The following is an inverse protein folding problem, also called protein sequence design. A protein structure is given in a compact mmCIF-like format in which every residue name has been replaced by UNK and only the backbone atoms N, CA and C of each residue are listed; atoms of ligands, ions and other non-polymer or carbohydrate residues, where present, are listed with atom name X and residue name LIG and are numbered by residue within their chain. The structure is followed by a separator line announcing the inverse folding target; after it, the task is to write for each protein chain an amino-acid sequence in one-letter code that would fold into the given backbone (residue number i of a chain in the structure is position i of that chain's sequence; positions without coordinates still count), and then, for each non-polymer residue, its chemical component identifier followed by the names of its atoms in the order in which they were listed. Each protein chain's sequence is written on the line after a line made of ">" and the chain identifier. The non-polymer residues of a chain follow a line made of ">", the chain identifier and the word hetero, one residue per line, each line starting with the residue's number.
data_IF_772428938351
#
_entry.id   IF_772428938351
#
_cell.length_a   1.000
_cell.length_b   1.000
_cell.length_c   1.000
_cell.angle_alpha   90.00
_cell.angle_beta   90.00
_cell.angle_gamma   90.00
#
_symmetry.space_group_name_H-M   'P 1'
#
loop_
_entity.id
_entity.type
_entity.pdbx_description
1 polymer ?
#
# COMPACT_ATOMS: atom_id res chain seq x y z
N UNK A 1 0.94 38.75 25.26
CA UNK A 1 0.23 38.24 23.91
C UNK A 1 0.09 36.83 23.81
N UNK A 2 -0.52 36.65 24.05
CA UNK A 2 -0.87 34.58 24.05
C UNK A 2 -1.05 33.87 22.58
N UNK A 3 -0.81 32.46 22.49
CA UNK A 3 -0.65 32.51 20.97
C UNK A 3 -1.76 31.76 20.74
N UNK A 4 -2.23 31.82 19.54
CA UNK A 4 -3.35 30.55 18.67
C UNK A 4 -2.53 29.74 18.22
N UNK A 5 -1.69 28.49 18.69
CA UNK A 5 -1.27 27.49 18.06
C UNK A 5 -1.68 26.08 18.15
N UNK A 6 -3.06 26.28 19.30
CA UNK A 6 -3.20 24.81 20.09
C UNK A 6 -4.66 24.39 18.89
N UNK A 7 -5.34 24.95 17.46
CA UNK A 7 -6.62 24.92 17.27
C UNK A 7 -6.52 24.44 15.66
N UNK A 8 -5.03 23.93 15.16
CA UNK A 8 -5.07 23.22 13.77
C UNK A 8 -4.94 21.84 14.27
N UNK A 9 -4.92 20.97 15.26
CA UNK A 9 -5.10 19.42 15.36
C UNK A 9 -6.45 19.40 15.92
N UNK A 10 -7.54 20.33 15.45
CA UNK A 10 -8.92 19.66 16.23
C UNK A 10 -10.06 19.76 14.79
N UNK A 11 -9.55 19.88 13.98
CA UNK A 11 -10.17 19.89 12.63
C UNK A 11 -9.91 18.67 11.36
N UNK A 12 -9.72 17.70 12.21
CA UNK A 12 -9.71 16.39 11.46
C UNK A 12 -11.32 15.94 11.90
N UNK A 13 -12.29 16.31 10.73
CA UNK A 13 -13.44 16.59 10.33
C UNK A 13 -13.87 14.89 9.86
N UNK A 14 -14.39 13.97 10.46
CA UNK A 14 -15.04 12.97 10.52
C UNK A 14 -16.36 13.06 8.96
N UNK A 15 -15.17 13.15 8.38
CA UNK A 15 -15.92 12.65 6.49
C UNK A 15 -16.65 11.27 5.78
N UNK A 16 -17.56 11.04 6.47
CA UNK A 16 -18.26 9.71 6.19
C UNK A 16 -18.56 9.49 4.78
N UNK A 17 -16.99 8.63 4.44
CA UNK A 17 -16.43 8.26 3.37
C UNK A 17 -17.30 7.03 2.62
N UNK A 18 -17.75 7.32 1.56
CA UNK A 18 -18.61 5.94 0.71
C UNK A 18 -17.42 5.27 0.55
N UNK A 19 -18.56 3.67 0.40
CA UNK A 19 -17.96 2.47 0.28
C UNK A 19 -16.85 2.52 -0.93
N UNK A 20 -15.89 2.39 -1.08
CA UNK A 20 -14.78 2.16 -2.54
C UNK A 20 -13.98 1.38 -2.83
N UNK A 21 -14.03 0.49 -3.38
CA UNK A 21 -12.57 -0.31 -3.55
C UNK A 21 -11.54 -0.42 -3.01
N UNK A 22 -10.50 -0.71 -2.16
CA UNK A 22 -9.35 -0.71 -2.00
C UNK A 22 -8.09 -1.00 -2.78
N UNK A 23 -7.41 -0.28 -3.55
CA UNK A 23 -6.31 -0.67 -3.91
C UNK A 23 -5.15 -1.52 -3.71
N UNK A 24 -4.88 -2.73 -4.03
CA UNK A 24 -4.06 -3.40 -3.86
C UNK A 24 -3.00 -3.11 -4.47
N UNK A 25 -1.98 -2.81 -3.45
CA UNK A 25 -0.40 -2.87 -3.89
C UNK A 25 0.32 -3.74 -3.44
N UNK A 26 1.22 -4.12 -4.29
CA UNK A 26 2.40 -5.15 -3.46
C UNK A 26 3.12 -4.97 -2.36
N UNK A 27 3.33 -4.33 -2.00
CA UNK A 27 3.56 -3.68 -0.65
C UNK A 27 3.17 -2.60 0.10
N UNK A 28 3.04 -2.41 1.67
CA UNK A 28 2.94 -1.34 2.23
C UNK A 28 3.82 -1.64 3.47
N UNK A 29 5.15 -0.65 4.02
CA UNK A 29 5.39 -0.64 5.42
C UNK A 29 4.49 -0.12 6.26
N UNK A 30 4.78 -0.89 7.72
CA UNK A 30 4.02 -0.07 9.32
C UNK A 30 4.64 1.14 9.00
N UNK A 31 5.35 2.16 8.50
CA UNK A 31 5.84 3.35 8.37
C UNK A 31 4.61 4.23 7.34
N UNK A 32 4.39 3.72 6.36
CA UNK A 32 3.39 4.61 5.41
C UNK A 32 1.97 4.32 6.06
N UNK A 33 1.54 3.10 6.42
CA UNK A 33 0.99 2.69 7.31
C UNK A 33 0.63 4.11 8.26
N UNK A 34 1.44 4.29 9.45
CA UNK A 34 1.10 5.64 10.42
C UNK A 34 1.25 6.89 10.02
N UNK A 35 1.83 6.94 8.44
CA UNK A 35 1.58 8.51 7.69
C UNK A 35 0.76 8.26 6.77
N UNK A 36 -0.51 7.75 6.86
CA UNK A 36 -1.61 7.82 5.99
C UNK A 36 -1.12 7.27 4.57
N UNK A 37 -0.39 5.86 4.27
CA UNK A 37 0.25 5.66 2.99
C UNK A 37 1.23 6.49 2.08
N UNK A 38 1.39 7.85 2.87
CA UNK A 38 2.52 8.58 2.02
C UNK A 38 3.55 7.48 2.32
N UNK A 39 3.95 7.25 0.81
CA UNK A 39 5.40 6.43 0.64
C UNK A 39 6.35 6.71 -0.71
N UNK A 40 5.76 7.76 -1.72
CA UNK A 40 6.31 7.81 -2.72
C UNK A 40 7.42 8.94 -2.68
N UNK A 41 7.72 9.80 -2.19
CA UNK A 41 8.89 10.93 -1.08
C UNK A 41 9.27 10.38 0.07
N UNK A 42 8.77 9.53 0.62
CA UNK A 42 8.87 9.28 2.03
C UNK A 42 9.30 7.88 2.39
N UNK A 43 9.00 6.90 1.56
CA UNK A 43 9.56 5.48 1.32
C UNK A 43 11.17 5.08 1.33
N UNK A 44 11.75 4.30 2.64
CA UNK A 44 12.58 3.51 2.71
C UNK A 44 12.91 2.08 2.75
N UNK A 45 14.12 1.75 2.42
CA UNK A 45 14.59 0.44 2.27
C UNK A 45 13.32 -0.47 1.50
N UNK A 46 12.28 -1.51 2.35
CA UNK A 46 11.33 -1.87 1.48
C UNK A 46 10.37 -0.79 1.12
N UNK A 47 10.17 -0.52 1.47
CA UNK A 47 8.57 0.87 0.68
C UNK A 47 9.51 1.51 -0.41
N UNK A 48 10.37 1.66 -0.44
CA UNK A 48 11.37 2.33 -1.58
C UNK A 48 11.86 1.12 -2.95
N UNK A 49 11.54 -0.44 -2.48
CA UNK A 49 11.36 -1.39 -2.99
C UNK A 49 10.09 -1.57 -4.02
N UNK A 50 9.20 -1.43 -3.66
CA UNK A 50 7.71 -1.44 -3.98
C UNK A 50 7.14 -0.09 -4.06
N UNK A 51 7.67 1.17 -3.61
CA UNK A 51 6.76 2.32 -4.20
C UNK A 51 7.64 3.54 -5.14
N UNK A 52 8.96 3.61 -4.66
CA UNK A 52 9.21 4.56 -5.31
C UNK A 52 10.95 3.85 -5.08
N UNK A 53 11.80 3.90 -6.68
CA UNK A 53 13.00 2.95 -5.87
C UNK A 53 13.96 4.28 -5.94
N UNK A 54 13.75 5.25 -6.09
CA UNK A 54 14.39 6.84 -6.28
C UNK A 54 14.81 7.31 -4.55
N UNK A 55 14.10 6.87 -4.16
CA UNK A 55 13.84 6.99 -2.28
C UNK A 55 15.51 5.83 -1.58
N UNK A 56 15.81 5.02 -2.33
CA UNK A 56 16.51 4.03 -2.05
C UNK A 56 17.98 4.88 -1.99
N UNK A 57 18.40 5.64 -2.48
CA UNK A 57 19.22 6.74 -2.36
C UNK A 57 19.21 7.92 -1.01
N UNK A 58 17.90 7.91 -0.61
CA UNK A 58 17.99 8.72 0.36
C UNK A 58 18.34 8.45 1.83
N UNK A 59 18.44 6.80 2.26
CA UNK A 59 18.97 6.42 3.36
C UNK A 59 20.83 6.51 3.40
N UNK A 60 20.68 6.60 4.24
CA UNK A 60 22.78 6.94 4.19
C UNK A 60 23.25 5.63 4.95
N UNK A 61 22.63 4.63 5.59
CA UNK A 61 23.10 3.53 6.03
C UNK A 61 22.46 2.52 5.29
N UNK A 62 23.46 1.02 5.25
CA UNK A 62 23.10 -0.36 4.44
C UNK A 62 21.71 -0.92 5.96
N UNK A 63 20.94 -1.71 5.17
CA UNK A 63 20.05 -2.46 6.15
C UNK A 63 19.85 -3.94 6.13
N UNK A 64 20.49 -4.58 6.69
CA UNK A 64 19.95 -6.08 6.45
C UNK A 64 18.68 -6.72 7.69
N UNK A 65 17.78 -6.49 6.74
CA UNK A 65 16.24 -7.35 7.40
C UNK A 65 16.42 -8.32 7.29
N UNK A 66 16.29 -9.55 8.31
CA UNK A 66 16.43 -11.14 8.61
C UNK A 66 14.73 -11.12 8.14
N UNK A 67 14.03 -10.82 8.86
CA UNK A 67 12.27 -10.88 9.12
C UNK A 67 11.40 -9.29 9.25
N UNK A 68 10.65 -8.82 8.00
CA UNK A 68 9.83 -8.10 7.97
C UNK A 68 8.45 -8.00 7.78
N UNK A 69 7.86 -8.04 9.14
CA UNK A 69 6.11 -8.32 8.98
C UNK A 69 5.49 -7.12 9.30
N UNK A 70 4.65 -7.34 8.13
CA UNK A 70 3.51 -5.71 8.20
C UNK A 70 2.35 -6.37 8.37
N UNK A 71 1.35 -6.30 9.28
CA UNK A 71 -0.15 -6.67 9.28
C UNK A 71 -0.87 -4.84 9.05
N UNK A 72 -2.13 -5.46 8.18
CA UNK A 72 -2.88 -4.44 8.07
C UNK A 72 -4.64 -4.78 8.15
N UNK A 73 -5.49 -4.13 8.66
CA UNK A 73 -6.66 -4.59 9.17
C UNK A 73 -7.11 -3.72 9.14
N UNK A 74 -8.56 -3.23 8.57
CA UNK A 74 -9.59 -2.41 8.72
C UNK A 74 -10.28 -2.22 10.29
N UNK A 75 -9.88 -0.85 10.55
CA UNK A 75 -10.75 -0.47 11.92
C UNK A 75 -11.93 -1.27 12.12
N UNK A 76 -13.17 -2.02 11.37
CA UNK A 76 -14.34 -2.39 11.48
C UNK A 76 -13.77 -3.83 11.65
N UNK A 77 -13.40 -4.63 11.14
CA UNK A 77 -13.01 -5.99 11.00
C UNK A 77 -13.60 -6.78 12.07
N UNK A 78 -13.05 -6.53 13.39
CA UNK A 78 -13.70 -7.20 14.52
C UNK A 78 -15.39 -7.02 14.80
N UNK A 79 -15.41 -5.57 14.67
CA UNK A 79 -16.76 -5.56 14.98
C UNK A 79 -18.11 -6.38 13.88
N UNK A 80 -17.00 -6.09 12.64
CA UNK A 80 -17.86 -6.91 11.58
C UNK A 80 -18.01 -8.25 11.63
N UNK A 81 -16.88 -8.54 11.78
CA UNK A 81 -16.85 -10.38 12.23
C UNK A 81 -17.56 -10.83 13.49
N UNK A 82 -18.02 -9.90 14.07
CA UNK A 82 -19.15 -10.22 15.41
C UNK A 82 -20.31 -10.35 15.24
N UNK A 83 -20.91 -9.84 14.32
CA UNK A 83 -21.91 -8.94 13.69
C UNK A 83 -22.00 -10.13 12.40
N UNK A 84 -21.33 -10.86 11.55
CA UNK A 84 -21.49 -12.02 10.80
C UNK A 84 -21.65 -13.26 11.40
N UNK A 85 -20.80 -13.19 12.46
CA UNK A 85 -21.33 -14.56 13.47
C UNK A 85 -23.15 -14.18 13.89
N UNK A 86 -23.17 -12.91 14.00
CA UNK A 86 -24.51 -12.89 14.82
C UNK A 86 -26.00 -12.61 13.55
N UNK A 87 -24.94 -12.81 12.09
CA UNK A 87 -26.13 -13.21 11.34
C UNK A 87 -26.28 -14.70 10.61
N UNK A 88 -25.02 -15.37 10.51
CA UNK A 88 -24.56 -16.51 10.61
C UNK A 88 -25.92 -17.29 11.12
N UNK A 89 -26.27 -17.13 12.51
CA UNK A 89 -27.04 -17.50 13.91
C UNK A 89 -29.06 -17.43 13.11
N UNK A 90 -28.76 -16.23 12.30
CA UNK A 90 -30.48 -15.98 11.86
C UNK A 90 -30.83 -16.89 10.53
N UNK A 91 -32.21 -17.19 10.72
CA UNK A 91 -33.02 -17.88 9.65
C UNK A 91 -33.98 -17.08 8.71
N UNK A 92 -33.92 -17.04 7.10
CA UNK A 92 -35.06 -16.50 6.28
C UNK A 92 -34.95 -14.97 6.40
N UNK A 93 -36.17 -13.97 6.81
CA UNK A 93 -36.51 -12.65 6.44
C UNK A 93 -35.12 -12.33 7.79
N UNK A 94 -35.35 -12.64 8.70
CA UNK A 94 -34.14 -12.20 9.81
C UNK A 94 -32.61 -12.12 9.53
N UNK A 95 -32.04 -13.07 8.55
CA UNK A 95 -31.00 -13.19 8.13
C UNK A 95 -30.23 -11.97 7.33
N UNK A 96 -31.89 -11.07 6.54
CA UNK A 96 -31.48 -10.11 5.48
C UNK A 96 -31.47 -9.22 6.39
N UNK A 97 -32.82 -9.15 6.91
CA UNK A 97 -33.08 -7.90 8.15
C UNK A 97 -31.62 -7.42 8.95
N UNK A 98 -31.16 -8.31 9.40
CA UNK A 98 -29.62 -8.47 10.10
C UNK A 98 -27.98 -8.15 9.55
N UNK A 99 -28.81 -8.59 7.94
CA UNK A 99 -27.47 -8.02 7.16
C UNK A 99 -27.32 -6.33 6.90
N UNK A 100 -29.01 -6.17 6.30
CA UNK A 100 -29.06 -4.51 6.66
C UNK A 100 -28.97 -3.80 7.61
N UNK A 101 -29.70 -4.14 8.64
CA UNK A 101 -29.65 -3.48 9.71
C UNK A 101 -28.17 -3.66 10.92
N UNK A 102 -27.37 -4.19 10.53
CA UNK A 102 -25.82 -4.20 10.93
C UNK A 102 -25.14 -3.82 10.49
N UNK A 103 -25.34 -2.64 9.11
CA UNK A 103 -24.61 -1.85 8.56
C UNK A 103 -23.19 -2.02 7.65
N UNK A 104 -23.46 -3.57 7.84
CA UNK A 104 -22.28 -4.50 7.21
C UNK A 104 -22.60 -4.58 5.01
N UNK A 105 -23.63 -3.69 4.59
CA UNK A 105 -23.68 -3.26 2.82
C UNK A 105 -22.67 -1.87 2.85
N UNK A 106 -22.44 -1.87 2.15
CA UNK A 106 -21.43 -1.29 1.82
C UNK A 106 -19.97 -0.91 2.41
N UNK A 107 -19.36 -1.74 3.47
CA UNK A 107 -18.17 -1.91 3.79
C UNK A 107 -17.48 -2.93 3.15
N UNK A 108 -16.02 -2.58 3.17
CA UNK A 108 -14.69 -3.07 2.36
C UNK A 108 -13.68 -3.65 3.80
N UNK A 109 -14.27 -4.82 3.88
CA UNK A 109 -13.16 -5.57 4.98
C UNK A 109 -11.82 -5.76 3.96
N UNK A 110 -10.78 -5.47 4.64
CA UNK A 110 -9.49 -5.31 3.89
C UNK A 110 -8.78 -5.92 5.51
N UNK A 111 -7.66 -6.91 4.62
CA UNK A 111 -6.70 -7.75 5.66
C UNK A 111 -5.50 -7.89 4.63
N UNK A 112 -4.44 -7.87 5.11
CA UNK A 112 -2.94 -7.87 4.39
C UNK A 112 -2.36 -8.32 5.46
N UNK A 113 -1.41 -9.40 5.16
CA UNK A 113 -0.41 -10.07 6.17
C UNK A 113 1.14 -9.79 4.48
N UNK A 114 2.02 -8.97 4.94
CA UNK A 114 3.02 -8.84 4.03
C UNK A 114 4.74 -9.22 4.90
N UNK A 115 5.30 -10.29 4.62
CA UNK A 115 6.38 -10.76 5.05
C UNK A 115 7.50 -10.42 4.15
N UNK A 116 8.78 -9.72 4.44
CA UNK A 116 9.80 -9.64 3.52
C UNK A 116 10.80 -10.21 4.20
N UNK A 117 11.49 -11.06 3.79
CA UNK A 117 12.74 -12.25 4.50
C UNK A 117 13.94 -12.48 3.22
N UNK A 118 14.61 -12.61 3.29
CA UNK A 118 15.41 -11.67 4.05
C UNK A 118 15.81 -10.09 2.59
N UNK A 119 15.60 -9.54 3.60
CA UNK A 119 16.02 -7.81 2.90
C UNK A 119 17.08 -7.20 2.87
N UNK A 120 17.77 -6.71 1.71
CA UNK A 120 18.96 -6.06 1.67
C UNK A 120 18.81 -4.97 0.85
N UNK A 121 19.65 -3.87 1.47
CA UNK A 121 19.18 -2.38 0.95
C UNK A 121 20.86 -1.81 1.23
N UNK A 122 21.43 -1.30 0.11
CA UNK A 122 22.89 -0.03 0.64
C UNK A 122 22.53 0.80 -0.36
N UNK A 123 22.25 2.05 0.09
CA UNK A 123 22.68 3.53 -1.08
C UNK A 123 23.81 3.77 -1.43
N UNK A 124 24.81 2.78 -1.23
CA UNK A 124 26.29 2.90 -1.53
C UNK A 124 27.42 1.83 -2.10
N UNK A 125 26.35 0.73 -3.12
CA UNK A 125 27.14 -0.38 -3.16
C UNK A 125 27.72 -0.29 -4.06
N UNK A 126 27.60 0.13 -5.69
CA UNK A 126 28.59 0.66 -6.19
C UNK A 126 29.33 1.67 -6.55
N UNK A 127 29.97 1.88 -5.16
CA UNK A 127 30.14 3.81 -4.95
C UNK A 127 29.57 4.48 -4.39
N UNK A 128 29.23 5.73 -4.08
CA UNK A 128 29.15 7.12 -3.53
C UNK A 128 27.69 6.98 -4.04
N UNK A 129 27.36 6.90 -5.64
CA UNK A 129 26.40 7.39 -5.95
C UNK A 129 24.70 6.53 -6.64
N UNK A 130 25.08 5.04 -6.43
CA UNK A 130 24.65 4.15 -6.24
C UNK A 130 23.85 3.10 -5.64
N UNK A 131 22.82 2.75 -5.94
CA UNK A 131 22.04 1.74 -4.76
C UNK A 131 22.17 0.36 -4.99
N UNK A 132 21.96 -0.29 -4.51
CA UNK A 132 21.32 -1.72 -4.56
C UNK A 132 20.22 -2.37 -3.78
N UNK A 133 19.36 -2.79 -3.60
CA UNK A 133 18.23 -3.17 -2.98
C UNK A 133 17.50 -4.36 -3.45
N UNK A 134 17.62 -5.73 -2.24
CA UNK A 134 17.03 -6.86 -2.36
C UNK A 134 15.96 -7.26 -1.44
N UNK A 135 14.97 -7.87 -2.10
CA UNK A 135 14.19 -8.64 -0.48
C UNK A 135 13.08 -9.61 -1.43
N UNK A 136 12.99 -10.68 -0.58
CA UNK A 136 11.88 -12.04 -1.09
C UNK A 136 10.55 -11.24 -0.49
N UNK A 137 9.58 -11.37 -1.21
CA UNK A 137 8.16 -11.07 -0.69
C UNK A 137 7.38 -12.12 -0.64
N UNK A 138 6.83 -12.78 0.25
CA UNK A 138 5.45 -12.81 0.76
C UNK A 138 4.79 -12.19 1.10
N UNK A 139 3.32 -11.70 0.45
CA UNK A 139 2.22 -11.23 0.35
C UNK A 139 1.01 -11.43 -0.01
N UNK A 140 0.42 -11.55 1.41
CA UNK A 140 -1.36 -11.86 1.64
C UNK A 140 -2.29 -10.82 1.55
N UNK A 141 -3.10 -10.72 0.73
CA UNK A 141 -3.83 -9.72 1.06
C UNK A 141 -5.57 -10.51 0.91
N UNK A 142 -6.74 -9.75 1.44
CA UNK A 142 -7.98 -10.18 1.03
C UNK A 142 -8.50 -9.03 0.99
N UNK A 143 -9.91 -8.89 0.31
CA UNK A 143 -10.73 -7.92 0.21
C UNK A 143 -11.82 -8.19 0.29
N UNK A 144 -13.14 -7.89 1.14
CA UNK A 144 -14.44 -8.64 0.85
C UNK A 144 -15.71 -6.79 1.33
N UNK A 145 -16.10 -6.97 0.28
CA UNK A 145 -17.15 -6.22 0.21
C UNK A 145 -18.42 -6.29 -0.05
N UNK A 146 -19.77 -6.82 0.69
CA UNK A 146 -21.24 -7.13 0.46
C UNK A 146 -21.69 -5.63 0.14
N UNK A 147 -22.67 -5.97 -1.01
CA UNK A 147 -23.11 -5.15 -2.08
C UNK A 147 -24.62 -4.91 -1.52
N UNK A 148 -25.13 -3.70 -1.38
CA UNK A 148 -26.69 -3.76 -1.55
C UNK A 148 -27.76 -4.65 -2.14
N UNK A 149 -27.19 -4.93 -2.83
CA UNK A 149 -27.83 -6.33 -3.61
C UNK A 149 -27.93 -7.74 -3.06
N UNK A 150 -27.58 -7.79 -1.70
CA UNK A 150 -26.54 -8.93 -0.91
C UNK A 150 -25.45 -9.75 -1.88
N UNK A 151 -24.88 -9.17 -3.27
CA UNK A 151 -23.82 -9.95 -3.94
C UNK A 151 -22.31 -9.82 -2.96
N UNK A 152 -21.60 -10.94 -3.00
CA UNK A 152 -20.09 -10.60 -2.14
C UNK A 152 -19.20 -10.46 -3.26
N UNK A 153 -18.75 -9.05 -3.21
CA UNK A 153 -17.18 -9.13 -4.16
C UNK A 153 -16.40 -9.40 -2.96
N UNK A 154 -15.41 -10.47 -3.55
CA UNK A 154 -14.71 -11.28 -2.71
C UNK A 154 -12.84 -10.89 -3.61
N UNK A 155 -12.01 -10.49 -3.55
CA UNK A 155 -10.77 -10.65 -3.44
C UNK A 155 -9.78 -10.90 -2.50
N UNK A 156 -8.93 -11.85 -3.28
CA UNK A 156 -7.55 -12.42 -2.53
C UNK A 156 -6.81 -12.74 -3.54
N UNK A 157 -5.18 -12.63 -2.97
CA UNK A 157 -4.39 -12.80 -3.45
C UNK A 157 -3.23 -13.00 -2.74
N UNK A 158 -1.99 -13.70 -3.15
CA UNK A 158 -0.86 -14.03 -2.75
C UNK A 158 0.37 -13.79 -3.85
N UNK A 159 1.22 -12.96 -3.41
CA UNK A 159 2.21 -13.05 -4.30
C UNK A 159 3.53 -13.50 -3.12
N UNK A 160 4.22 -14.14 -4.25
CA UNK A 160 5.72 -14.41 -3.81
C UNK A 160 6.18 -14.29 -4.87
N UNK A 161 7.80 -13.98 -4.42
CA UNK A 161 9.18 -14.07 -4.78
C UNK A 161 10.40 -12.84 -4.56
N UNK A 162 11.06 -13.03 -5.79
CA UNK A 162 12.36 -11.96 -5.36
C UNK A 162 11.96 -10.47 -6.34
N UNK A 163 12.81 -9.81 -5.13
CA UNK A 163 12.15 -8.18 -5.62
C UNK A 163 13.59 -7.53 -5.86
N UNK A 164 14.26 -6.98 -6.88
CA UNK A 164 15.63 -6.18 -6.85
C UNK A 164 15.48 -4.37 -7.44
N UNK A 165 16.13 -3.75 -6.81
CA UNK A 165 16.51 -2.42 -7.18
C UNK A 165 17.96 -1.76 -7.02
N UNK A 166 17.84 -1.08 -8.30
CA UNK A 166 19.23 -0.43 -8.53
C UNK A 166 18.45 1.42 -8.67
N UNK A 167 19.34 1.85 -8.11
CA UNK A 167 18.88 3.64 -8.03
C UNK A 167 20.66 4.17 -8.29
N UNK A 168 20.88 5.54 -8.77
CA UNK A 168 21.73 6.63 -9.42
C UNK A 168 21.58 8.03 -8.99
N UNK A 169 22.48 8.35 -8.28
CA UNK A 169 22.54 9.99 -8.41
C UNK A 169 22.63 10.86 -9.28
N UNK A 170 22.16 11.99 -9.56
CA UNK A 170 22.35 12.69 -11.12
C UNK A 170 22.42 13.96 -10.35
N UNK A 171 22.56 15.27 -11.30
CA UNK A 171 22.71 16.17 -10.92
C UNK A 171 23.37 16.78 -9.09
N UNK A 172 24.80 16.48 -9.50
CA UNK A 172 25.66 16.56 -8.26
C UNK A 172 24.62 16.34 -7.03
N UNK A 173 23.80 15.10 -7.21
CA UNK A 173 22.93 14.30 -5.92
C UNK A 173 21.45 15.11 -5.37
N UNK A 174 21.36 16.08 -6.72
CA UNK A 174 20.08 16.81 -6.64
C UNK A 174 19.06 15.60 -6.98
N UNK A 175 19.26 14.57 -7.92
CA UNK A 175 18.16 13.88 -8.87
C UNK A 175 18.97 12.84 -8.42
N UNK A 176 17.79 11.92 -7.99
CA UNK A 176 17.94 10.74 -7.67
C UNK A 176 16.74 9.48 -8.85
N UNK A 177 17.21 9.28 -9.35
CA UNK A 177 16.53 7.70 -10.38
C UNK A 177 16.74 6.54 -10.08
N UNK A 178 15.74 5.42 -10.07
CA UNK A 178 16.27 4.37 -9.49
C UNK A 178 14.97 3.79 -10.34
N UNK A 179 14.99 1.95 -10.43
CA UNK A 179 14.37 1.06 -11.22
C UNK A 179 14.36 -0.16 -10.35
N UNK A 180 12.65 -0.23 -9.55
CA UNK A 180 12.72 -2.17 -9.54
C UNK A 180 12.72 -2.97 -10.18
N UNK A 181 12.56 -4.16 -10.39
CA UNK A 181 11.97 -5.31 -11.10
C UNK A 181 11.68 -6.80 -9.89
N UNK A 182 10.19 -6.77 -10.54
CA UNK A 182 9.76 -7.55 -9.83
C UNK A 182 9.28 -9.30 -10.28
N UNK A 183 9.84 -10.26 -9.80
CA UNK A 183 9.52 -11.37 -10.30
C UNK A 183 8.66 -11.86 -9.23
N UNK A 184 7.48 -12.22 -9.50
CA UNK A 184 6.53 -12.87 -8.29
C UNK A 184 5.29 -13.69 -9.20
N UNK A 185 5.62 -14.43 -8.51
CA UNK A 185 4.29 -16.04 -8.77
C UNK A 185 3.29 -15.06 -7.99
N UNK A 186 1.94 -15.48 -8.12
CA UNK A 186 0.70 -14.84 -7.94
C UNK A 186 -0.02 -16.07 -7.69
N UNK A 187 -0.86 -16.57 -6.65
CA UNK A 187 -2.16 -16.74 -7.05
C UNK A 187 -3.55 -15.77 -6.39
N UNK A 188 -4.17 -15.58 -7.26
CA UNK A 188 -5.55 -14.50 -7.28
C UNK A 188 -6.76 -15.07 -7.19
N UNK A 189 -8.02 -14.71 -7.19
CA UNK A 189 -8.77 -14.76 -7.59
C UNK A 189 -9.68 -12.87 -7.00
N UNK A 190 -10.67 -13.00 -8.29
CA UNK A 190 -11.83 -11.34 -7.98
C UNK A 190 -13.43 -11.90 -8.28
N UNK A 191 -13.69 -13.03 -7.55
CA UNK A 191 -15.44 -13.35 -7.89
C UNK A 191 -16.17 -12.42 -6.90
N UNK A 192 -17.12 -12.16 -7.92
CA UNK A 192 -18.24 -11.39 -7.82
C UNK A 192 -19.08 -12.89 -7.07
N UNK A 193 -19.60 -12.63 -5.88
CA UNK A 193 -20.53 -14.27 -5.24
C UNK A 193 -22.30 -13.50 -5.56
N UNK A 194 -22.46 -13.98 -6.81
CA UNK A 194 -24.11 -13.41 -6.58
C UNK A 194 -24.83 -14.17 -5.67
N UNK A 195 -25.80 -13.33 -4.66
CA UNK A 195 -26.46 -14.04 -3.85
C UNK A 195 -27.36 -14.87 -4.41
N UNK A 196 -28.25 -14.64 -5.62
CA UNK A 196 -29.27 -15.66 -6.11
C UNK A 196 -28.62 -16.89 -7.06
N UNK A 197 -26.81 -17.12 -7.42
CA UNK A 197 -26.48 -17.90 -7.69
C UNK A 197 -26.59 -18.68 -6.65
N UNK A 198 -25.53 -18.38 -5.68
CA UNK A 198 -25.57 -19.17 -4.48
C UNK A 198 -26.76 -19.87 -3.53
N UNK A 199 -27.90 -19.20 -3.39
CA UNK A 199 -28.90 -19.55 -3.34
C UNK A 199 -29.62 -20.97 -4.14
N UNK A 200 -28.89 -20.62 -5.65
CA UNK A 200 -29.68 -21.43 -6.87
C UNK A 200 -28.61 -23.06 -6.34
N UNK A 201 -27.55 -22.71 -5.72
CA UNK A 201 -26.90 -24.15 -5.55
C UNK A 201 -25.57 -24.19 -6.06
N UNK A 202 -25.20 -23.20 -6.36
CA UNK A 202 -23.81 -22.99 -7.57
C UNK A 202 -22.76 -22.99 -6.62
N UNK A 203 -22.00 -24.40 -6.99
CA UNK A 203 -20.70 -24.57 -5.82
C UNK A 203 -19.59 -23.55 -6.61
N UNK A 204 -19.12 -22.97 -4.94
CA UNK A 204 -18.01 -22.10 -5.79
C UNK A 204 -16.94 -23.30 -5.99
N UNK A 205 -15.78 -23.37 -6.73
CA UNK A 205 -15.01 -24.34 -7.07
C UNK A 205 -13.83 -23.33 -6.94
N UNK A 206 -12.24 -23.85 -6.18
CA UNK A 206 -11.40 -22.75 -6.55
C UNK A 206 -10.83 -22.60 -8.02
N UNK A 207 -10.83 -23.82 -8.71
CA UNK A 207 -10.82 -23.74 -10.43
C UNK A 207 -11.36 -22.47 -10.57
N UNK A 208 -12.74 -22.32 -10.23
CA UNK A 208 -13.96 -21.53 -11.27
C UNK A 208 -13.14 -20.05 -10.48
N UNK A 209 -12.82 -19.73 -9.77
CA UNK A 209 -12.29 -18.33 -9.63
C UNK A 209 -11.18 -17.97 -9.43
N UNK A 210 -10.44 -18.53 -9.21
CA UNK A 210 -8.71 -18.74 -9.26
C UNK A 210 -7.97 -18.92 -10.42
N UNK A 211 -6.37 -17.93 -10.16
CA UNK A 211 -5.63 -18.46 -10.88
C UNK A 211 -4.23 -18.14 -10.69
N UNK A 212 -3.27 -18.82 -10.81
CA UNK A 212 -2.20 -18.74 -10.38
C UNK A 212 -1.17 -18.20 -11.95
N UNK A 213 0.03 -17.82 -11.37
CA UNK A 213 1.38 -17.92 -12.32
C UNK A 213 2.57 -16.76 -12.14
N UNK A 214 3.48 -16.94 -13.41
CA UNK A 214 4.21 -16.46 -12.97
C UNK A 214 4.27 -15.10 -13.49
N UNK A 215 4.86 -13.63 -12.70
CA UNK A 215 4.75 -12.18 -13.73
C UNK A 215 6.10 -11.35 -13.31
N UNK A 216 6.69 -10.73 -14.48
CA UNK A 216 7.80 -10.17 -14.25
C UNK A 216 7.24 -8.53 -14.53
N UNK A 217 7.61 -7.70 -13.56
CA UNK A 217 6.94 -6.35 -13.51
C UNK A 217 8.35 -5.27 -13.67
N UNK A 218 8.21 -4.41 -13.68
CA UNK A 218 9.83 -2.97 -13.46
C UNK A 218 8.67 -1.72 -12.66
N UNK A 219 9.46 -1.30 -12.16
CA UNK A 219 9.04 0.31 -11.24
C UNK A 219 9.95 1.03 -11.58
N UNK A 220 9.54 2.51 -12.06
CA UNK A 220 10.76 3.57 -12.23
C UNK A 220 10.25 4.86 -11.43
N UNK A 221 11.42 5.43 -11.06
CA UNK A 221 11.51 6.48 -9.92
C UNK A 221 12.16 7.48 -10.15
N UNK A 222 12.27 8.36 -9.54
CA UNK A 222 12.63 9.68 -9.67
C UNK A 222 12.09 10.15 -8.10
N UNK A 223 13.20 11.03 -7.58
CA UNK A 223 13.30 12.01 -6.17
C UNK A 223 14.27 13.21 -6.27
N UNK A 224 13.40 14.55 -6.55
CA UNK A 224 14.03 15.82 -6.57
C UNK A 224 14.52 16.52 -5.69
N UNK A 225 15.66 16.73 -4.91
CA UNK A 225 15.46 17.34 -3.94
C UNK A 225 16.27 18.78 -4.50
N UNK A 226 14.98 19.75 -4.09
CA UNK A 226 15.50 20.96 -4.72
C UNK A 226 16.63 21.90 -3.98
N UNK A 227 17.61 22.73 -4.50
CA UNK A 227 18.61 23.11 -3.91
C UNK A 227 18.51 24.66 -3.13
N UNK A 228 17.32 24.49 -2.61
CA UNK A 228 16.87 25.57 -1.53
C UNK A 228 16.84 25.28 -0.78
N UNK A 229 17.21 26.33 0.64
CA UNK A 229 17.44 25.82 1.89
C UNK A 229 17.41 27.88 2.64
N UNK A 230 16.36 27.67 3.08
CA UNK A 230 15.88 29.25 3.65
C UNK A 230 15.81 29.34 5.04
N UNK A 231 16.35 28.64 5.77
CA UNK A 231 16.64 28.24 7.39
C UNK A 231 15.33 27.39 8.10
N UNK A 232 14.17 27.82 7.50
CA UNK A 232 12.94 27.72 7.85
C UNK A 232 12.63 26.31 7.45
N UNK A 233 12.90 25.65 6.12
CA UNK A 233 12.97 24.61 5.50
C UNK A 233 14.03 23.74 5.84
N UNK A 234 14.23 22.63 6.20
CA UNK A 234 15.42 21.90 5.95
C UNK A 234 16.16 21.01 4.44
N UNK A 235 14.89 20.55 4.16
CA UNK A 235 14.72 20.56 2.55
C UNK A 235 13.27 20.23 1.89
N UNK A 236 13.66 20.16 0.61
CA UNK A 236 12.03 20.53 0.01
C UNK A 236 12.45 19.63 -1.07
N UNK A 237 11.62 18.20 -1.38
CA UNK A 237 11.76 17.20 -2.68
C UNK A 237 10.52 17.07 -2.49
N UNK A 238 10.98 16.85 -4.31
CA UNK A 238 9.53 16.38 -5.26
C UNK A 238 9.73 14.94 -5.79
N UNK A 239 8.80 14.02 -5.65
CA UNK A 239 9.04 12.79 -6.11
C UNK A 239 8.19 12.06 -6.96
N UNK A 240 8.51 11.26 -7.91
CA UNK A 240 7.58 10.70 -9.17
C UNK A 240 8.09 9.19 -9.28
N UNK A 241 7.08 8.05 -9.27
CA UNK A 241 7.02 6.87 -9.57
C UNK A 241 5.74 6.43 -10.82
N UNK A 242 6.70 5.76 -11.60
CA UNK A 242 5.61 4.63 -12.46
C UNK A 242 6.03 3.44 -11.82
N UNK A 243 4.29 2.51 -11.48
CA UNK A 243 4.85 0.91 -10.78
C UNK A 243 3.72 0.65 -11.94
N UNK A 244 4.46 -0.96 -11.97
CA UNK A 244 3.76 -1.68 -12.85
C UNK A 244 3.68 -1.68 -14.16
N UNK A 245 4.94 -0.84 -14.56
CA UNK A 245 5.58 -0.54 -16.30
C UNK A 245 4.80 -1.53 -17.50
N UNK A 246 5.22 -2.75 -16.91
CA UNK A 246 4.87 -3.82 -17.97
C UNK A 246 3.20 -4.77 -17.77
N UNK A 247 2.67 -3.81 -16.57
CA UNK A 247 1.56 -4.19 -16.45
C UNK A 247 1.39 -6.05 -16.55
N UNK A 248 2.08 -6.59 -15.58
CA UNK A 248 2.34 -7.72 -15.59
C UNK A 248 1.25 -9.01 -15.62
N UNK A 249 0.57 -9.47 -16.40
CA UNK A 249 -0.74 -10.49 -16.64
C UNK A 249 -0.15 -12.22 -15.72
N UNK A 250 0.94 -12.03 -15.58
CA UNK A 250 1.52 -12.99 -15.08
C UNK A 250 1.02 -14.70 -15.61
N UNK A 251 1.31 -14.23 -16.70
CA UNK A 251 1.24 -15.35 -18.19
C UNK A 251 3.14 -15.97 -18.49
N UNK A 252 3.83 -15.45 -18.05
CA UNK A 252 4.77 -15.40 -18.41
C UNK A 252 5.50 -17.03 -18.01
N UNK A 253 5.38 -17.68 -17.30
CA UNK A 253 5.71 -18.97 -17.21
C UNK A 253 4.83 -19.90 -16.21
N UNK A 254 4.45 -20.67 -16.32
CA UNK A 254 4.30 -21.96 -15.12
C UNK A 254 3.45 -23.04 -15.07
N UNK A 255 3.99 -24.03 -15.06
CA UNK A 255 3.55 -25.24 -14.55
C UNK A 255 2.88 -25.36 -13.44
N UNK A 256 1.21 -25.48 -13.27
CA UNK A 256 0.51 -25.41 -12.39
C UNK A 256 0.98 -26.19 -11.16
N UNK A 257 1.37 -25.02 -10.14
CA UNK A 257 1.99 -25.69 -8.92
C UNK A 257 0.60 -25.92 -7.72
N UNK A 258 -0.46 -25.34 -8.18
CA UNK A 258 -1.57 -26.24 -7.43
C UNK A 258 -2.41 -26.89 -8.84
N UNK A 259 -2.27 -27.97 -8.89
CA UNK A 259 -2.90 -29.13 -10.10
C UNK A 259 -4.21 -27.98 -10.47
N UNK A 260 -5.13 -28.15 -9.15
CA UNK A 260 -6.61 -27.65 -9.49
C UNK A 260 -6.97 -26.12 -10.01
N UNK A 261 -5.92 -25.48 -9.80
CA UNK A 261 -6.20 -23.91 -10.13
C UNK A 261 -5.58 -24.04 -12.06
N UNK A 262 -6.71 -23.79 -12.79
CA UNK A 262 -5.77 -23.31 -14.00
C UNK A 262 -6.34 -22.22 -14.56
N UNK A 263 -6.70 -21.44 -14.27
CA UNK A 263 -7.14 -19.85 -14.38
C UNK A 263 -5.90 -18.70 -14.44
N UNK A 264 -6.11 -17.76 -15.20
CA UNK A 264 -4.76 -16.77 -14.93
C UNK A 264 -5.58 -16.06 -13.82
N UNK A 265 -4.15 -15.13 -13.38
CA UNK A 265 -4.54 -14.16 -11.95
C UNK A 265 -4.71 -13.35 -12.73
N UNK A 266 -5.58 -12.22 -11.80
CA UNK A 266 -5.65 -10.61 -12.56
C UNK A 266 -4.15 -10.45 -12.24
N UNK A 267 -4.06 -9.45 -13.29
CA UNK A 267 -2.52 -8.84 -13.42
C UNK A 267 -2.20 -7.19 -12.77
N UNK A 268 -1.37 -6.52 -12.50
CA UNK A 268 -1.01 -5.32 -12.32
C UNK A 268 -1.85 -4.70 -13.04
N UNK A 269 -2.51 -2.94 -12.34
CA UNK A 269 -1.94 -1.66 -13.07
C UNK A 269 -1.25 -1.06 -13.29
N UNK A 270 -1.01 -0.35 -14.28
CA UNK A 270 0.18 0.42 -14.57
C UNK A 270 0.08 1.73 -13.91
N UNK A 271 0.02 2.03 -12.85
CA UNK A 271 0.27 3.46 -12.03
C UNK A 271 1.31 4.41 -12.11
N UNK A 272 0.65 5.49 -11.83
CA UNK A 272 1.82 7.27 -11.39
C UNK A 272 1.74 7.26 -10.34
N UNK A 273 2.65 7.83 -9.00
CA UNK A 273 2.36 8.69 -8.54
C UNK A 273 3.03 9.77 -7.95
N UNK A 274 3.08 10.71 -8.00
CA UNK A 274 3.13 11.97 -7.88
C UNK A 274 3.35 12.54 -6.04
N UNK A 275 4.25 13.08 -5.84
CA UNK A 275 4.03 13.62 -4.17
C UNK A 275 5.26 15.29 -3.62
N UNK A 276 5.14 16.09 -2.70
CA UNK A 276 5.82 16.98 -2.35
C UNK A 276 6.14 16.41 -0.74
N UNK A 277 7.85 16.54 -0.25
CA UNK A 277 7.92 16.69 1.05
C UNK A 277 8.98 17.81 1.33
N UNK A 278 8.51 18.07 2.75
CA UNK A 278 9.16 18.92 3.33
C UNK A 278 10.07 18.41 4.94
N UNK A 279 11.16 18.72 4.63
CA UNK A 279 11.77 18.73 6.57
C UNK A 279 12.22 19.81 7.17
N UNK A 280 11.78 20.08 8.20
CA UNK A 280 11.72 21.04 9.34
C UNK A 280 13.05 20.87 9.68
N UNK A 281 13.85 21.97 10.74
CA UNK A 281 14.59 22.20 11.53
C UNK A 281 14.47 20.94 12.69
N UNK A 282 15.30 20.64 13.25
CA UNK A 282 15.47 20.22 14.73
C UNK A 282 15.18 21.05 15.57
N UNK A 283 13.74 20.79 16.43
CA UNK A 283 13.39 22.01 17.15
C UNK A 283 12.56 21.09 18.67
N UNK A 284 14.00 21.89 19.81
CA UNK A 284 14.10 21.11 21.23
C UNK A 284 13.86 20.20 21.40
N UNK A 285 12.81 18.90 21.71
CA UNK A 285 12.95 17.30 21.80
C UNK A 285 12.57 16.84 20.25
N UNK A 286 12.01 17.63 19.62
CA UNK A 286 11.37 17.06 17.99
C UNK A 286 12.92 16.82 17.41
N UNK A 287 13.17 15.88 16.45
CA UNK A 287 13.94 15.41 15.29
C UNK A 287 13.47 15.19 13.89
N UNK A 288 14.04 15.00 12.68
CA UNK A 288 14.31 14.87 11.55
C UNK A 288 12.10 14.96 11.03
N UNK A 289 11.76 16.17 11.29
CA UNK A 289 10.22 16.18 11.25
C UNK A 289 10.36 16.16 10.02
N UNK A 290 9.55 15.70 8.78
CA UNK A 290 8.82 16.19 8.34
C UNK A 290 7.55 15.88 7.82
N UNK A 291 7.10 16.42 6.50
CA UNK A 291 5.61 16.49 5.93
C UNK A 291 5.58 15.91 4.45
N UNK A 292 4.84 15.34 4.40
CA UNK A 292 4.56 14.86 2.76
C UNK A 292 2.88 14.74 2.03
N UNK A 293 3.07 15.25 0.81
CA UNK A 293 1.46 14.88 0.83
C UNK A 293 2.09 14.28 -0.97
N UNK A 294 0.82 13.65 -0.85
CA UNK A 294 0.96 12.40 -2.03
C UNK A 294 0.15 12.30 -2.75
N UNK A 295 -0.12 12.22 -4.39
CA UNK A 295 -1.21 11.98 -5.23
C UNK A 295 -0.58 10.77 -6.00
N UNK A 296 -1.20 9.59 -5.71
CA UNK A 296 -0.88 8.16 -5.83
C UNK A 296 -2.12 7.13 -7.02
N UNK A 297 -1.39 6.05 -7.03
CA UNK A 297 -2.43 5.25 -7.79
C UNK A 297 -3.16 5.52 -8.74
N UNK A 298 -2.29 6.55 -9.71
CA UNK A 298 -2.83 7.09 -11.03
C UNK A 298 -3.02 6.41 -12.10
N UNK A 299 -4.30 6.35 -12.87
CA UNK A 299 -4.42 5.36 -13.73
C UNK A 299 -4.60 3.63 -13.42
N UNK A 300 -5.09 3.80 -11.93
CA UNK A 300 -5.74 2.07 -11.55
C UNK A 300 -7.09 2.35 -11.91
N UNK A 301 -7.39 1.28 -12.75
CA UNK A 301 -8.74 0.92 -13.31
C UNK A 301 -9.48 -0.03 -12.40
N UNK A 302 -9.12 0.09 -10.97
CA UNK A 302 -10.03 -0.43 -10.13
C UNK A 302 -11.67 0.71 -10.05
N UNK A 303 -12.83 -0.32 -10.49
CA UNK A 303 -13.99 0.24 -10.81
C UNK A 303 -14.37 1.59 -9.87
N UNK A 304 -13.67 1.04 -8.20
CA UNK A 304 -14.41 2.33 -7.13
C UNK A 304 -13.30 3.18 -6.86
N UNK A 305 -12.22 3.35 -7.69
CA UNK A 305 -10.92 3.97 -6.93
C UNK A 305 -11.41 5.93 -7.32
N UNK A 306 -11.97 6.36 -5.94
CA UNK A 306 -11.91 7.88 -6.07
C UNK A 306 -11.06 8.76 -6.14
N UNK A 307 -10.98 9.80 -6.30
CA UNK A 307 -10.16 11.32 -6.81
C UNK A 307 -9.35 11.65 -5.11
N UNK A 308 -10.09 11.28 -3.72
CA UNK A 308 -10.04 11.23 -2.54
C UNK A 308 -9.25 10.48 -1.90
N UNK A 309 -9.57 8.79 -2.96
CA UNK A 309 -8.57 7.44 -2.09
C UNK A 309 -7.06 7.39 -2.51
N UNK A 310 -6.39 8.72 -3.24
CA UNK A 310 -5.44 8.79 -4.02
C UNK A 310 -4.66 10.18 -3.48
N UNK A 311 -4.97 10.57 -2.74
CA UNK A 311 -4.44 12.12 -1.78
C UNK A 311 -4.25 11.43 -0.65
N UNK A 312 -2.38 11.42 -0.36
CA UNK A 312 -2.32 10.87 1.28
C UNK A 312 -1.20 12.14 1.96
N UNK A 313 -1.95 12.51 3.05
CA UNK A 313 -0.97 13.62 3.56
C UNK A 313 -0.29 12.77 5.21
N UNK A 314 1.07 12.98 5.80
CA UNK A 314 1.79 12.25 6.27
C UNK A 314 2.36 13.06 7.23
N UNK A 315 2.55 12.85 8.30
CA UNK A 315 3.95 13.46 8.97
C UNK A 315 4.60 12.47 9.66
N UNK A 316 5.79 12.91 10.08
CA UNK A 316 6.43 11.83 10.98
C UNK A 316 7.89 12.95 11.36
N UNK A 317 7.86 12.60 13.15
CA UNK A 317 8.61 13.57 14.09
C UNK A 317 9.28 12.48 14.54
N UNK A 318 10.78 12.39 15.52
CA UNK A 318 11.81 11.31 16.18
C UNK A 318 11.63 12.59 17.42
N UNK A 319 11.39 11.88 18.69
CA UNK A 319 11.67 12.28 19.95
C UNK A 319 12.51 11.93 20.97
N UNK A 320 13.09 12.23 21.56
CA UNK A 320 13.70 11.66 22.50
C UNK A 320 15.44 11.48 21.69
N UNK A 321 16.03 12.42 21.58
CA UNK A 321 17.08 11.78 20.60
C UNK A 321 17.24 10.72 19.68
N UNK A 322 16.07 11.00 18.98
CA UNK A 322 15.90 9.25 18.05
C UNK A 322 15.11 8.40 18.26
N UNK A 323 14.96 8.11 19.66
CA UNK A 323 14.91 6.97 20.00
C UNK A 323 13.03 6.52 19.61
N UNK A 324 12.43 7.42 19.42
CA UNK A 324 10.99 7.22 19.63
C UNK A 324 10.65 8.29 18.41
N UNK A 325 9.85 7.11 17.42
CA UNK A 325 9.55 8.08 15.92
C UNK A 325 7.73 8.35 16.28
N UNK A 326 7.21 9.07 15.93
CA UNK A 326 5.45 9.36 16.11
C UNK A 326 5.08 9.81 14.54
N UNK A 327 4.36 9.16 14.40
CA UNK A 327 3.77 9.34 12.93
C UNK A 327 2.30 9.44 13.09
N UNK A 328 1.85 10.52 12.37
CA UNK A 328 0.47 10.79 11.62
C UNK A 328 0.07 11.04 10.59
N UNK A 329 -0.96 10.50 9.68
CA UNK A 329 -1.44 10.84 8.53
C UNK A 329 -3.03 10.72 8.31
N UNK A 330 -3.11 10.81 7.15
CA UNK A 330 -4.82 10.93 6.53
C UNK A 330 -5.01 10.40 5.05
N UNK A 331 -5.80 9.41 4.85
CA UNK A 331 -6.16 9.15 3.91
C UNK A 331 -7.54 9.10 3.90
N UNK A 332 -8.31 9.26 2.85
CA UNK A 332 -9.41 9.44 2.63
C UNK A 332 -10.18 8.56 1.73
N UNK A 333 -9.51 6.66 2.31
CA UNK A 333 -9.97 5.69 1.52
C UNK A 333 -9.89 4.48 2.13
N UNK A 334 -9.90 4.63 4.05
CA UNK A 334 -10.00 3.43 4.88
C UNK A 334 -11.05 4.50 6.17
N UNK A 335 -11.37 5.28 5.74
CA UNK A 335 -12.29 5.75 7.35
C UNK A 335 -14.13 5.14 7.10
#
# INVERSE_FOLDING_TARGET
>A
MCKPIFSILALLIATQTFATEEVMRIYKGVRSLGMGGVVTTTGRYDEALFANPATQLEDENWKLSILSVTGEVNAHFVSDASKVSAVKSAQGSDAIQKISDSGLVGRNEHTRVSILAPGFYSPHFFGENTSLAFGLLIDEQTDLMLRGNADVDAQALVNIGPNLGVGHKFLDGALDVGLNTHVLYRLSGDPTLNATAFLAGQKLTLNSIAGQGIGLDFDLGAYYTIPWSNGILKKVAVGASLNSLMQSTYRIAGSTIIKTVTGSPFGNDRTASLGVRTDLPDFLVTSNTLFAIEFQDIGTTRRLASFWKKLHFGAETHLLVKMLSVRAGFNEGYL
#
